data_IF_602732753781
#
_entry.id   IF_602732753781
#
_cell.length_a   1.000
_cell.length_b   1.000
_cell.length_c   1.000
_cell.angle_alpha   90.00
_cell.angle_beta   90.00
_cell.angle_gamma   90.00
#
_symmetry.space_group_name_H-M   'P 1'
#
loop_
_entity.id
_entity.type
_entity.pdbx_description
1 polymer ?
#
# COMPACT_ATOMS: atom_id res chain seq x y z
N UNK A 1 9.04 -4.49 -11.26
CA UNK A 1 8.39 -5.00 -10.21
C UNK A 1 8.34 -3.11 -9.49
N UNK A 2 6.49 -3.21 -9.90
CA UNK A 2 5.99 -1.78 -9.21
C UNK A 2 5.29 -1.22 -10.15
N UNK A 3 5.17 -2.20 -11.70
CA UNK A 3 4.09 -1.83 -12.80
C UNK A 3 2.58 -2.12 -12.69
N UNK A 4 2.69 -3.08 -11.32
CA UNK A 4 0.98 -3.77 -10.92
C UNK A 4 1.07 -3.07 -9.75
N UNK A 5 -0.60 -1.99 -9.79
CA UNK A 5 -1.14 -1.33 -9.02
C UNK A 5 -2.74 -1.93 -9.19
N UNK A 6 -3.85 -2.03 -7.67
CA UNK A 6 -4.92 -2.30 -8.02
C UNK A 6 -5.88 -0.87 -8.32
N UNK A 7 -6.74 -0.79 -9.59
CA UNK A 7 -7.50 0.18 -9.85
C UNK A 7 -9.09 -0.15 -9.69
N UNK A 8 -9.90 0.75 -9.55
CA UNK A 8 -10.84 0.92 -10.33
C UNK A 8 -11.00 1.63 -11.66
N UNK A 9 -11.89 1.27 -12.31
CA UNK A 9 -12.04 2.06 -13.94
C UNK A 9 -10.50 2.14 -14.43
N UNK A 10 -11.29 2.60 -15.82
CA UNK A 10 -9.77 2.84 -16.91
C UNK A 10 -8.67 3.79 -16.23
N UNK A 11 -7.67 4.07 -17.45
CA UNK A 11 -6.75 4.73 -17.16
C UNK A 11 -6.99 6.03 -17.22
N UNK A 12 -8.06 6.29 -18.17
CA UNK A 12 -8.10 7.89 -18.09
C UNK A 12 -9.46 8.58 -16.93
N UNK A 13 -10.30 7.29 -16.32
CA UNK A 13 -11.28 8.02 -15.33
C UNK A 13 -11.00 7.37 -14.41
N UNK A 14 -10.07 6.40 -13.90
CA UNK A 14 -10.14 5.70 -13.02
C UNK A 14 -8.98 5.85 -11.82
N UNK A 15 -9.09 5.09 -10.57
CA UNK A 15 -8.53 5.61 -9.76
C UNK A 15 -7.80 4.43 -8.38
N UNK A 16 -6.27 4.68 -8.25
CA UNK A 16 -5.39 3.60 -7.65
C UNK A 16 -6.17 3.52 -6.73
N UNK A 17 -6.48 2.27 -5.88
CA UNK A 17 -6.58 1.94 -4.66
C UNK A 17 -5.32 1.34 -3.81
N UNK A 18 -4.60 0.75 -4.62
CA UNK A 18 -3.26 0.00 -3.46
C UNK A 18 -2.13 0.15 -4.58
N UNK A 19 -1.09 0.30 -3.95
CA UNK A 19 0.35 0.70 -4.48
C UNK A 19 1.13 -0.46 -4.17
N UNK A 20 1.83 -1.80 -4.62
CA UNK A 20 2.36 -2.28 -4.23
C UNK A 20 3.65 -2.50 -4.51
N UNK A 21 4.74 -2.55 -3.68
CA UNK A 21 6.30 -2.69 -4.08
C UNK A 21 6.87 -4.01 -3.57
N UNK A 22 7.88 -4.65 -3.69
CA UNK A 22 8.62 -5.77 -3.51
C UNK A 22 10.38 -5.42 -3.62
N UNK A 23 10.74 -6.12 -3.24
CA UNK A 23 12.09 -6.11 -2.74
C UNK A 23 12.63 -7.53 -2.70
N UNK A 24 13.34 -7.78 -4.09
CA UNK A 24 14.18 -9.59 -4.01
C UNK A 24 14.92 -9.37 -3.02
N UNK A 25 16.04 -10.06 -2.60
CA UNK A 25 17.22 -10.60 -2.63
C UNK A 25 17.71 -12.37 -2.72
N UNK A 26 19.23 -12.53 -2.28
CA UNK A 26 19.46 -14.08 -2.87
C UNK A 26 18.79 -14.94 -2.44
N UNK A 27 18.17 -14.76 -0.81
CA UNK A 27 17.34 -15.68 0.22
C UNK A 27 16.29 -15.46 0.24
N UNK A 28 15.05 -14.38 0.05
CA UNK A 28 14.02 -13.88 0.30
C UNK A 28 13.46 -12.78 -0.72
N UNK A 29 12.23 -12.75 -0.87
CA UNK A 29 11.34 -11.79 -1.55
C UNK A 29 10.82 -11.21 -0.16
N UNK A 30 10.42 -9.73 0.10
CA UNK A 30 9.24 -9.46 0.18
C UNK A 30 8.56 -8.47 -0.45
N UNK A 31 7.27 -8.86 -0.46
CA UNK A 31 6.40 -7.73 -0.44
C UNK A 31 5.46 -7.15 -0.06
N UNK A 32 5.20 -6.02 -0.05
CA UNK A 32 4.21 -4.81 0.34
C UNK A 32 3.11 -4.32 -0.06
N UNK A 33 2.13 -3.59 -0.01
CA UNK A 33 1.39 -3.09 0.05
C UNK A 33 0.63 -1.73 0.88
N UNK A 34 0.41 -0.74 0.32
CA UNK A 34 -0.34 0.66 0.49
C UNK A 34 -1.99 0.58 -0.21
N UNK A 35 -2.71 0.48 0.44
CA UNK A 35 -4.06 0.17 0.38
C UNK A 35 -4.89 1.62 1.05
N UNK A 36 -5.39 2.38 0.72
CA UNK A 36 -5.87 3.46 1.23
C UNK A 36 -7.41 2.81 1.23
N UNK A 37 -7.86 2.74 2.33
CA UNK A 37 -9.11 2.65 2.98
C UNK A 37 -10.31 4.10 2.67
N UNK A 38 -9.27 5.26 3.33
CA UNK A 38 -10.54 6.73 3.54
C UNK A 38 -8.96 7.62 3.77
N UNK A 39 -9.54 9.26 3.21
CA UNK A 39 -8.56 10.15 3.35
C UNK A 39 -7.93 9.88 2.19
N UNK A 40 -8.43 10.22 1.23
CA UNK A 40 -8.19 10.40 -0.61
C UNK A 40 -8.02 11.95 -0.93
N UNK A 41 -8.90 12.78 -0.37
CA UNK A 41 -8.71 13.93 -0.86
C UNK A 41 -7.39 14.77 -0.30
N UNK A 42 -7.27 14.33 1.04
CA UNK A 42 -6.07 14.99 1.79
C UNK A 42 -4.66 14.47 1.36
N UNK A 43 -4.70 13.09 0.71
CA UNK A 43 -3.86 12.86 0.07
C UNK A 43 -3.52 12.94 -1.47
N UNK A 44 -4.45 13.13 -2.31
CA UNK A 44 -4.58 14.19 -2.81
C UNK A 44 -4.10 15.64 -3.00
N UNK A 45 -4.17 15.91 -2.34
CA UNK A 45 -4.07 17.53 -1.58
C UNK A 45 -2.20 17.91 -1.38
N UNK A 46 -1.87 16.64 -0.98
CA UNK A 46 -0.59 16.53 -0.44
C UNK A 46 0.08 16.43 -1.68
N UNK A 47 0.05 15.22 -2.47
CA UNK A 47 0.40 14.93 -4.09
C UNK A 47 0.87 16.15 -4.85
N UNK A 48 -0.79 16.36 -5.08
CA UNK A 48 -0.77 17.51 -5.49
C UNK A 48 -0.31 19.16 -5.91
N UNK A 49 0.56 19.06 -4.28
CA UNK A 49 2.10 19.82 -4.00
C UNK A 49 3.15 19.39 -4.71
N UNK A 50 3.65 18.48 -4.18
CA UNK A 50 4.69 17.70 -4.40
C UNK A 50 4.87 17.29 -6.16
N UNK A 51 3.95 16.98 -7.27
CA UNK A 51 3.67 17.24 -8.22
C UNK A 51 3.83 18.45 -9.06
N UNK A 52 3.07 19.35 -8.53
CA UNK A 52 3.52 20.91 -8.59
C UNK A 52 5.05 21.39 -8.48
N UNK A 53 6.00 20.93 -7.37
CA UNK A 53 7.43 21.24 -7.42
C UNK A 53 8.06 20.49 -8.34
N UNK A 54 7.20 19.35 -9.08
CA UNK A 54 8.48 18.84 -9.77
C UNK A 54 8.06 19.47 -11.05
N UNK A 55 7.12 20.15 -11.15
CA UNK A 55 6.09 20.69 -12.61
C UNK A 55 5.60 19.88 -13.32
N UNK A 56 4.99 18.40 -12.73
CA UNK A 56 4.49 17.76 -13.79
C UNK A 56 2.90 17.64 -13.42
N UNK A 57 2.68 17.05 -14.82
CA UNK A 57 1.00 17.12 -14.25
C UNK A 57 0.24 15.75 -13.34
N UNK A 58 -0.68 16.03 -12.23
CA UNK A 58 -1.13 15.33 -11.73
C UNK A 58 -2.40 15.54 -11.52
N UNK A 59 -3.30 14.23 -11.99
CA UNK A 59 -5.32 14.09 -11.65
C UNK A 59 -5.45 13.90 -9.97
N UNK A 60 -5.90 14.64 -9.78
CA UNK A 60 -6.42 14.68 -8.29
C UNK A 60 -7.08 13.62 -8.25
N UNK A 61 -8.41 13.09 -9.28
CA UNK A 61 -9.34 11.91 -9.53
C UNK A 61 -8.51 10.98 -9.26
N UNK A 62 -7.49 10.39 -9.89
CA UNK A 62 -6.62 9.38 -10.03
C UNK A 62 -6.04 8.94 -8.21
N UNK A 63 -6.12 9.64 -7.17
CA UNK A 63 -6.20 8.95 -5.81
C UNK A 63 -7.17 8.33 -5.38
N UNK A 64 -7.10 6.81 -5.29
CA UNK A 64 -8.80 6.42 -5.20
C UNK A 64 -8.18 5.88 -3.71
N UNK A 65 -9.63 5.75 -2.73
CA UNK A 65 -9.68 5.03 -1.20
C UNK A 65 -11.15 3.72 -1.70
N UNK A 66 -10.84 2.48 -0.61
CA UNK A 66 -12.07 2.19 -0.23
C UNK A 66 -13.56 2.82 0.03
N UNK A 67 -13.23 3.07 0.81
CA UNK A 67 -14.74 4.63 0.54
C UNK A 67 -15.17 5.31 -0.68
N UNK A 68 -14.66 5.83 -1.72
CA UNK A 68 -14.39 6.14 -2.94
C UNK A 68 -14.85 5.37 -3.84
N UNK A 69 -14.63 4.02 -3.64
CA UNK A 69 -15.01 2.86 -4.45
C UNK A 69 -16.25 2.39 -3.90
N UNK A 70 -17.34 3.15 -2.88
CA UNK A 70 -18.31 2.72 -2.36
C UNK A 70 -18.00 1.56 -1.34
N UNK A 71 -17.08 0.78 -0.76
CA UNK A 71 -16.70 0.26 0.56
C UNK A 71 -16.50 1.08 1.54
N UNK A 72 -17.19 1.03 2.44
CA UNK A 72 -17.51 1.38 3.92
C UNK A 72 -16.33 0.60 5.21
N UNK A 73 -15.75 -0.32 4.87
CA UNK A 73 -15.24 -0.91 5.74
C UNK A 73 -14.20 -0.74 6.49
N UNK A 74 -13.85 -0.94 8.03
CA UNK A 74 -13.05 -0.41 8.34
C UNK A 74 -11.46 -0.70 7.75
N UNK A 75 -10.66 -0.44 8.90
CA UNK A 75 -9.12 -0.87 8.57
C UNK A 75 -9.34 -2.04 8.68
N UNK A 76 -8.95 -2.62 9.99
CA UNK A 76 -9.29 -3.78 10.60
C UNK A 76 -10.29 -5.29 9.72
N UNK A 77 -11.25 -4.49 8.85
CA UNK A 77 -12.15 -5.58 8.26
C UNK A 77 -11.03 -5.50 6.67
N UNK A 78 -10.40 -4.85 6.10
CA UNK A 78 -9.31 -5.11 5.06
C UNK A 78 -8.00 -6.09 5.54
N UNK A 79 -8.11 -5.72 6.93
CA UNK A 79 -6.17 -6.80 7.20
C UNK A 79 -6.52 -8.29 7.27
N UNK A 80 -8.24 -8.03 8.10
CA UNK A 80 -8.68 -9.52 7.78
C UNK A 80 -8.93 -9.93 6.89
N UNK A 81 -9.74 -9.51 6.16
CA UNK A 81 -10.18 -9.73 4.67
C UNK A 81 -8.62 -10.19 3.66
N UNK A 82 -7.74 -9.27 3.73
CA UNK A 82 -6.41 -10.05 3.23
C UNK A 82 -5.55 -10.95 3.65
N UNK A 83 -5.47 -11.10 5.03
CA UNK A 83 -5.07 -12.77 5.74
C UNK A 83 -5.85 -13.41 5.29
N UNK A 84 -7.54 -13.08 5.36
CA UNK A 84 -7.78 -14.83 5.01
C UNK A 84 -7.95 -15.21 3.25
N UNK A 85 -7.71 -14.24 2.23
CA UNK A 85 -7.35 -14.54 1.22
C UNK A 85 -6.15 -15.17 1.21
N UNK A 86 -4.89 -14.67 1.80
CA UNK A 86 -3.60 -15.05 1.94
C UNK A 86 -3.55 -17.02 2.40
N UNK A 87 -4.20 -17.02 3.15
CA UNK A 87 -4.47 -18.08 4.04
C UNK A 87 -5.31 -19.29 2.88
N UNK A 88 -6.33 -19.00 2.40
CA UNK A 88 -7.49 -19.64 1.76
C UNK A 88 -6.35 -20.24 -0.10
N UNK A 89 -5.59 -18.74 -0.11
CA UNK A 89 -5.18 -19.02 -1.35
C UNK A 89 -3.53 -19.33 -1.70
N UNK A 90 -2.86 -18.90 -0.53
CA UNK A 90 -1.66 -19.22 -0.86
C UNK A 90 -0.99 -20.34 0.67
N UNK A 91 -1.72 -20.72 1.61
CA UNK A 91 -1.40 -21.48 2.55
C UNK A 91 -0.59 -20.45 3.61
N UNK A 92 -0.86 -19.35 3.62
CA UNK A 92 -0.05 -18.45 4.56
C UNK A 92 -0.39 -18.65 5.49
N UNK A 93 0.67 -18.39 6.74
CA UNK A 93 0.61 -18.92 8.10
C UNK A 93 0.66 -17.28 8.47
N UNK A 94 -0.29 -16.55 9.54
CA UNK A 94 -0.34 -15.33 10.29
C UNK A 94 0.93 -15.54 11.28
N UNK A 95 2.17 -14.75 11.15
CA UNK A 95 3.17 -15.21 12.31
C UNK A 95 3.54 -13.68 13.53
N UNK A 96 3.29 -13.79 14.83
CA UNK A 96 3.61 -12.97 15.62
C UNK A 96 5.38 -12.66 15.48
N UNK A 97 6.13 -11.07 15.48
CA UNK A 97 7.04 -10.76 15.14
C UNK A 97 8.19 -11.33 16.13
N UNK A 98 9.49 -12.30 16.13
CA UNK A 98 9.81 -12.33 17.15
C UNK A 98 10.60 -11.04 17.64
N UNK A 99 11.14 -11.56 19.24
CA UNK A 99 12.05 -10.43 19.79
C UNK A 99 13.23 -10.15 19.06
N UNK A 100 13.70 -11.27 18.57
CA UNK A 100 14.92 -11.01 17.59
C UNK A 100 14.75 -9.92 16.54
N UNK A 101 13.74 -10.37 16.02
CA UNK A 101 13.34 -9.49 14.55
C UNK A 101 12.63 -8.13 15.12
N UNK A 102 12.16 -8.07 16.19
CA UNK A 102 11.85 -6.31 16.65
C UNK A 102 13.32 -5.90 17.16
N UNK A 103 13.83 -6.41 17.99
CA UNK A 103 15.70 -6.03 18.15
C UNK A 103 16.11 -5.48 16.93
N UNK A 104 16.38 -6.64 16.43
CA UNK A 104 17.02 -5.80 14.99
C UNK A 104 16.78 -5.11 14.27
N UNK A 105 15.21 -4.64 13.93
CA UNK A 105 14.33 -3.47 13.05
C UNK A 105 14.72 -2.59 13.98
N UNK A 106 14.61 -2.01 15.66
CA UNK A 106 15.18 -1.14 16.39
C UNK A 106 17.08 -0.92 16.05
N UNK A 107 17.52 -1.87 16.57
CA UNK A 107 19.15 -1.61 16.03
C UNK A 107 19.71 -1.26 14.97
N UNK A 108 18.53 -1.57 13.67
CA UNK A 108 19.07 -1.18 12.32
C UNK A 108 18.34 -0.35 11.81
N UNK A 109 17.13 0.17 12.50
CA UNK A 109 16.17 0.92 11.36
C UNK A 109 16.39 2.31 11.33
N UNK A 110 17.29 2.94 12.01
CA UNK A 110 17.72 4.53 11.85
C UNK A 110 18.78 4.05 10.39
N UNK A 111 19.57 3.21 10.37
CA UNK A 111 20.54 3.22 9.27
C UNK A 111 19.76 2.72 7.76
N UNK A 112 17.99 3.11 7.99
CA UNK A 112 17.24 2.72 6.81
C UNK A 112 16.31 4.05 7.24
N UNK A 113 16.53 4.71 8.35
CA UNK A 113 15.95 6.41 7.51
C UNK A 113 16.12 6.73 6.66
N UNK A 114 16.00 6.88 5.37
CA UNK A 114 16.03 7.91 4.50
C UNK A 114 15.75 9.00 4.68
#
# INVERSE_FOLDING_TARGET
PGDHSVRVGGWEGGMKLCGIAQRVTRRATSVGGIVLVEGEEDLARVLGKVYGAMRLPFRPGSVGSARRAGNASSVATFLEAFASEAESRYDATRVPLDDKTVALARERGTAHLV
#
